data_IF_055652208936
#
_entry.id   IF_055652208936
#
_cell.length_a   1.000
_cell.length_b   1.000
_cell.length_c   1.000
_cell.angle_alpha   90.00
_cell.angle_beta   90.00
_cell.angle_gamma   90.00
#
_symmetry.space_group_name_H-M   'P 1'
#
loop_
_entity.id
_entity.type
_entity.pdbx_description
1 polymer ?
#
# COMPACT_ATOMS: atom_id res chain seq x y z
N UNK A 1 18.90 -26.03 74.07
CA UNK A 1 19.24 -25.61 72.86
C UNK A 1 19.02 -26.75 71.81
N UNK A 2 17.60 -26.29 71.14
CA UNK A 2 17.64 -26.05 69.92
C UNK A 2 16.41 -25.86 69.91
N UNK A 3 15.81 -24.33 69.34
CA UNK A 3 14.59 -23.44 69.18
C UNK A 3 13.89 -23.85 67.60
N UNK A 4 13.16 -24.66 67.05
CA UNK A 4 12.72 -25.07 65.71
C UNK A 4 11.67 -23.92 65.46
N UNK A 5 12.01 -22.74 65.17
CA UNK A 5 11.54 -21.45 64.52
C UNK A 5 10.89 -21.85 62.98
N UNK A 6 9.84 -22.28 62.98
CA UNK A 6 8.88 -22.13 61.54
C UNK A 6 9.03 -21.04 60.94
N UNK A 7 9.62 -20.32 60.21
CA UNK A 7 9.43 -19.26 59.34
C UNK A 7 8.08 -19.50 58.30
N UNK A 8 6.99 -18.53 58.69
CA UNK A 8 6.02 -18.78 57.91
C UNK A 8 6.20 -18.00 56.64
N UNK A 9 6.80 -18.32 55.64
CA UNK A 9 7.02 -17.47 54.15
C UNK A 9 5.81 -17.00 53.81
N UNK A 10 5.19 -15.84 54.01
CA UNK A 10 4.13 -15.04 53.81
C UNK A 10 4.63 -14.99 51.86
N UNK A 11 3.84 -15.47 51.00
CA UNK A 11 3.35 -15.27 49.56
C UNK A 11 2.54 -13.76 49.46
N UNK A 12 2.84 -12.74 49.63
CA UNK A 12 1.88 -11.84 49.29
C UNK A 12 1.42 -11.83 47.83
N UNK A 13 0.53 -12.28 47.75
CA UNK A 13 0.00 -12.33 46.28
C UNK A 13 -0.38 -10.46 46.04
N UNK A 14 0.39 -10.15 45.27
CA UNK A 14 -0.07 -8.73 45.65
C UNK A 14 -1.08 -8.65 43.49
N UNK A 15 -2.60 -8.05 44.24
CA UNK A 15 -3.54 -8.50 43.38
C UNK A 15 -3.21 -7.49 42.34
N UNK A 16 -3.62 -7.42 41.31
CA UNK A 16 -3.44 -5.91 40.18
C UNK A 16 -4.19 -5.15 40.67
N UNK A 17 -3.62 -3.67 40.67
CA UNK A 17 -4.90 -2.63 41.30
C UNK A 17 -5.51 -2.24 39.68
N UNK A 18 -6.66 -2.47 40.17
CA UNK A 18 -7.92 -1.90 39.09
C UNK A 18 -7.85 -0.93 37.97
N UNK A 19 -7.01 -0.31 38.32
CA UNK A 19 -6.58 0.83 37.35
C UNK A 19 -5.40 0.38 36.45
N UNK A 20 -4.51 -0.63 36.52
CA UNK A 20 -3.66 -0.96 36.04
C UNK A 20 -4.72 -2.08 34.78
N UNK A 21 -5.87 -3.02 35.47
CA UNK A 21 -6.23 -3.45 34.68
C UNK A 21 -7.46 -2.67 33.33
N UNK A 22 -7.72 -1.71 34.39
CA UNK A 22 -8.56 -0.76 33.37
C UNK A 22 -7.95 0.04 32.26
N UNK A 23 -6.37 0.78 32.33
CA UNK A 23 -5.48 0.80 31.16
C UNK A 23 -5.38 -0.41 30.49
N UNK A 24 -5.07 -1.22 30.69
CA UNK A 24 -4.27 -2.81 29.57
C UNK A 24 -5.18 -3.01 28.65
N UNK A 25 -6.83 -2.40 29.54
CA UNK A 25 -8.36 -3.42 28.61
C UNK A 25 -8.08 -1.91 27.74
N UNK A 26 -8.11 -0.59 27.58
CA UNK A 26 -8.07 0.68 26.81
C UNK A 26 -7.07 0.64 26.27
N UNK A 27 -6.11 0.08 26.18
CA UNK A 27 -5.05 0.24 25.58
C UNK A 27 -5.09 -1.19 24.41
N UNK A 28 -5.68 -2.35 24.90
CA UNK A 28 -5.71 -3.52 24.17
C UNK A 28 -7.14 -3.10 22.91
N UNK A 29 -7.98 -2.38 23.38
CA UNK A 29 -9.40 -1.73 22.45
C UNK A 29 -8.70 -0.54 21.53
N UNK A 30 -7.81 -0.31 21.69
CA UNK A 30 -7.63 1.34 20.86
C UNK A 30 -6.63 0.41 19.95
N UNK A 31 -5.94 -0.52 20.13
CA UNK A 31 -4.92 -1.37 19.09
C UNK A 31 -6.00 -2.02 18.23
N UNK A 32 -6.66 -2.44 18.74
CA UNK A 32 -7.72 -3.54 17.97
C UNK A 32 -8.20 -2.44 16.82
N UNK A 33 -9.05 -1.09 17.53
CA UNK A 33 -9.53 -0.19 16.70
C UNK A 33 -8.59 0.46 15.62
N UNK A 34 -7.30 0.55 15.85
CA UNK A 34 -6.83 1.32 15.43
C UNK A 34 -6.24 0.11 13.77
N UNK A 35 -5.75 -1.38 14.19
CA UNK A 35 -5.76 -2.37 13.47
C UNK A 35 -6.81 -2.37 12.05
N UNK A 36 -8.20 -2.60 12.65
CA UNK A 36 -9.31 -2.29 11.96
C UNK A 36 -9.81 -1.69 11.02
N UNK A 37 -9.53 -0.14 11.49
CA UNK A 37 -9.41 0.87 10.18
C UNK A 37 -8.32 0.95 9.52
N UNK A 38 -6.96 0.63 9.71
CA UNK A 38 -5.92 0.70 8.76
C UNK A 38 -6.39 -0.81 7.69
N UNK A 39 -6.92 -1.83 8.56
CA UNK A 39 -7.41 -3.15 7.48
C UNK A 39 -8.24 -1.90 6.43
N UNK A 40 -9.31 -1.81 6.44
CA UNK A 40 -10.48 -1.28 6.07
C UNK A 40 -10.12 -0.02 5.26
N UNK A 41 -8.91 0.69 5.40
CA UNK A 41 -8.62 1.37 4.67
C UNK A 41 -7.55 1.12 3.25
N UNK A 42 -7.29 -0.26 3.74
CA UNK A 42 -6.12 -0.86 2.94
C UNK A 42 -7.46 -1.50 1.80
N UNK A 43 -8.29 -2.23 2.15
CA UNK A 43 -9.17 -3.14 1.25
C UNK A 43 -9.95 -2.08 0.42
N UNK A 44 -10.69 -1.27 1.22
CA UNK A 44 -10.88 0.33 0.01
C UNK A 44 -10.10 0.67 -0.78
N UNK A 45 -8.87 0.61 -0.46
CA UNK A 45 -7.76 1.09 -1.72
C UNK A 45 -7.31 0.51 -2.60
N UNK A 46 -7.49 -1.13 -2.05
CA UNK A 46 -7.18 -1.96 -3.31
C UNK A 46 -8.27 -2.39 -3.68
N UNK A 47 -9.72 -2.19 -3.64
CA UNK A 47 -11.10 -3.10 -4.26
C UNK A 47 -10.96 -1.31 -5.68
N UNK A 48 -10.77 -0.56 -5.24
CA UNK A 48 -10.28 0.76 -6.51
C UNK A 48 -9.70 0.28 -7.24
N UNK A 49 -8.32 0.13 -7.11
CA UNK A 49 -7.39 -0.33 -7.79
C UNK A 49 -7.75 -1.80 -9.01
N UNK A 50 -7.18 -1.47 -10.43
CA UNK A 50 -7.38 -2.57 -11.16
C UNK A 50 -5.95 -2.92 -11.53
N UNK A 51 -5.19 -2.58 -11.72
CA UNK A 51 -3.99 -2.83 -12.13
C UNK A 51 -2.66 -2.27 -11.51
N UNK A 52 -1.84 -2.30 -10.91
CA UNK A 52 -0.36 -1.94 -11.42
C UNK A 52 1.14 -2.19 -11.59
N UNK A 53 1.49 -0.91 -12.14
CA UNK A 53 2.34 -1.49 -13.16
C UNK A 53 4.04 -0.38 -12.59
N UNK A 54 5.07 -1.13 -12.94
CA UNK A 54 6.21 -0.67 -12.47
C UNK A 54 7.10 -0.22 -13.91
N UNK A 55 7.45 0.87 -14.04
CA UNK A 55 8.12 1.10 -15.63
C UNK A 55 9.66 0.98 -15.32
N UNK A 56 10.68 2.12 -15.82
CA UNK A 56 12.09 1.38 -15.19
C UNK A 56 12.62 1.60 -14.42
N UNK A 57 13.26 0.29 -14.28
CA UNK A 57 13.70 0.15 -12.95
C UNK A 57 15.30 0.91 -12.43
N UNK A 58 15.63 1.70 -11.54
CA UNK A 58 16.72 1.94 -11.38
C UNK A 58 16.28 3.22 -10.27
N UNK A 59 17.66 4.41 -9.63
CA UNK A 59 17.54 5.35 -8.62
C UNK A 59 16.12 5.93 -8.91
N UNK A 60 15.52 6.35 -10.18
CA UNK A 60 14.14 6.78 -10.08
C UNK A 60 13.23 5.78 -10.80
N UNK A 61 12.82 5.04 -10.18
CA UNK A 61 11.78 3.74 -10.22
C UNK A 61 9.98 4.98 -10.69
N UNK A 62 9.40 4.22 -11.64
CA UNK A 62 7.68 4.60 -12.18
C UNK A 62 6.83 3.73 -11.51
N UNK A 63 5.69 4.00 -11.09
CA UNK A 63 4.48 3.24 -10.47
C UNK A 63 3.13 3.76 -11.77
N UNK A 64 2.82 3.12 -12.35
CA UNK A 64 1.71 3.65 -12.95
C UNK A 64 0.58 2.51 -11.68
N UNK A 65 -0.54 3.07 -11.75
CA UNK A 65 -1.66 2.35 -11.10
C UNK A 65 -2.88 3.18 -11.69
N UNK A 66 -3.65 2.35 -12.39
CA UNK A 66 -5.22 2.00 -13.08
C UNK A 66 -6.17 1.84 -12.53
N UNK A 67 -6.99 2.88 -11.79
CA UNK A 67 -8.09 2.57 -11.12
C UNK A 67 -9.54 2.15 -11.76
N UNK A 68 -9.97 1.25 -10.98
CA UNK A 68 -11.83 0.63 -11.24
C UNK A 68 -12.75 1.66 -12.43
N UNK A 69 -12.55 2.69 -12.26
CA UNK A 69 -13.07 3.95 -11.80
C UNK A 69 -12.50 5.05 -13.28
N UNK A 70 -11.87 4.11 -14.07
CA UNK A 70 -11.13 4.97 -15.68
C UNK A 70 -10.74 5.81 -14.94
N UNK A 71 -9.60 6.75 -13.84
CA UNK A 71 -8.53 7.15 -13.49
C UNK A 71 -7.56 7.01 -13.43
N UNK A 72 -6.18 7.31 -13.27
CA UNK A 72 -5.19 6.48 -13.39
C UNK A 72 -4.29 7.59 -12.18
N UNK A 73 -2.66 7.09 -11.79
CA UNK A 73 -2.03 8.12 -11.64
C UNK A 73 -0.86 7.45 -12.07
N UNK A 74 0.45 7.89 -12.13
CA UNK A 74 1.97 7.49 -12.35
C UNK A 74 2.73 8.75 -11.36
N UNK A 75 3.58 7.91 -10.65
CA UNK A 75 4.18 8.19 -9.61
C UNK A 75 5.92 7.88 -9.96
N UNK A 76 6.72 9.23 -9.78
CA UNK A 76 8.10 8.64 -9.97
C UNK A 76 8.77 8.83 -8.20
N UNK A 77 9.21 7.79 -8.43
CA UNK A 77 10.36 7.30 -7.33
C UNK A 77 11.58 7.89 -7.41
N UNK A 78 12.26 8.74 -6.27
CA UNK A 78 13.67 9.30 -6.54
C UNK A 78 13.72 11.07 -7.19
N UNK A 79 12.81 11.66 -7.33
CA UNK A 79 12.97 12.76 -8.31
C UNK A 79 12.34 13.67 -7.01
N UNK A 80 12.87 14.66 -6.37
CA UNK A 80 12.44 15.78 -6.29
C UNK A 80 11.40 16.50 -6.60
N UNK A 81 10.52 16.01 -7.86
CA UNK A 81 9.34 16.89 -8.28
C UNK A 81 8.53 17.29 -7.36
N UNK A 82 8.23 18.30 -7.36
CA UNK A 82 7.22 18.89 -6.28
C UNK A 82 5.90 18.71 -6.21
N UNK A 83 5.33 18.01 -7.51
CA UNK A 83 4.08 16.81 -7.11
C UNK A 83 3.95 15.68 -7.08
N UNK A 84 4.80 15.12 -6.97
CA UNK A 84 4.74 13.19 -6.27
C UNK A 84 4.11 12.62 -7.12
N UNK A 85 3.28 12.95 -7.92
CA UNK A 85 2.29 12.11 -9.17
C UNK A 85 2.11 12.89 -9.95
N UNK A 86 1.80 12.54 -11.18
CA UNK A 86 0.90 12.99 -12.29
C UNK A 86 -0.21 12.12 -12.34
N UNK A 87 -1.02 12.64 -12.19
CA UNK A 87 -2.85 12.35 -12.49
C UNK A 87 -3.66 12.21 -13.87
N UNK A 88 -4.78 11.14 -14.22
CA UNK A 88 -5.28 11.57 -15.48
C UNK A 88 -6.36 10.43 -15.96
N UNK A 89 -6.59 10.02 -16.90
CA UNK A 89 -7.68 8.72 -17.43
C UNK A 89 -7.28 7.95 -18.12
N UNK A 90 -7.91 6.78 -17.84
CA UNK A 90 -7.57 5.49 -19.09
C UNK A 90 -8.67 4.68 -19.75
N UNK A 91 -8.50 4.70 -20.97
CA UNK A 91 -9.88 3.71 -21.13
C UNK A 91 -8.82 2.54 -22.08
N UNK A 92 -10.32 1.39 -22.45
CA UNK A 92 -9.31 0.03 -23.35
C UNK A 92 -10.51 0.07 -24.34
N UNK A 93 -9.98 0.25 -25.10
CA UNK A 93 -10.70 -0.16 -26.64
C UNK A 93 -10.20 -1.31 -27.47
N UNK A 94 -10.38 -2.04 -28.01
CA UNK A 94 -10.07 -3.07 -29.14
C UNK A 94 -8.68 -3.38 -28.76
N UNK A 95 -8.36 -3.93 -27.33
CA UNK A 95 -6.96 -4.31 -26.42
C UNK A 95 -6.11 -3.23 -26.30
N UNK A 96 -6.32 -2.47 -26.92
CA UNK A 96 -5.42 -1.15 -26.50
C UNK A 96 -5.88 -0.47 -25.02
N UNK A 97 -4.85 0.28 -24.73
CA UNK A 97 -4.70 1.30 -23.36
C UNK A 97 -4.67 2.40 -24.07
N UNK A 98 -5.67 3.41 -23.53
CA UNK A 98 -5.62 4.71 -23.80
C UNK A 98 -5.31 5.56 -22.50
N UNK A 99 -4.16 6.48 -22.41
CA UNK A 99 -3.96 7.16 -21.59
C UNK A 99 -3.99 8.53 -21.96
N UNK A 100 -5.02 9.61 -20.95
CA UNK A 100 -4.47 11.12 -21.13
C UNK A 100 -4.49 11.80 -20.02
N UNK A 101 -3.42 12.38 -19.60
CA UNK A 101 -2.98 12.52 -18.71
C UNK A 101 -2.69 14.19 -18.12
N UNK A 102 -3.41 14.68 -17.30
CA UNK A 102 -3.72 16.26 -16.91
C UNK A 102 -2.65 17.27 -17.30
N UNK A 103 -1.22 16.23 -16.93
CA UNK A 103 -0.16 17.09 -17.57
C UNK A 103 0.70 15.99 -18.59
N UNK A 104 1.43 16.56 -19.20
CA UNK A 104 2.30 16.15 -20.40
C UNK A 104 3.00 15.53 -19.63
N UNK A 105 3.72 14.28 -20.61
CA UNK A 105 4.90 13.18 -19.28
C UNK A 105 5.43 12.88 -21.13
N UNK A 106 7.25 13.62 -20.94
CA UNK A 106 7.51 13.35 -21.93
C UNK A 106 8.47 11.26 -22.02
N UNK A 107 7.85 10.78 -21.28
CA UNK A 107 8.67 9.48 -20.87
C UNK A 107 7.24 8.31 -20.69
N UNK A 108 5.88 8.84 -21.35
CA UNK A 108 4.51 8.04 -21.24
C UNK A 108 4.04 7.97 -22.69
N UNK A 109 3.94 7.47 -23.22
CA UNK A 109 3.18 7.05 -24.50
C UNK A 109 1.36 7.19 -24.07
N UNK A 110 0.68 7.66 -24.72
CA UNK A 110 -0.71 7.80 -25.27
C UNK A 110 -1.64 6.89 -25.14
N UNK A 111 -0.89 5.14 -25.74
CA UNK A 111 -1.55 4.02 -26.14
C UNK A 111 -0.48 2.89 -25.85
N UNK A 112 -0.68 1.86 -25.50
CA UNK A 112 -0.60 0.52 -24.86
C UNK A 112 -1.11 0.12 -25.32
N UNK A 113 -0.45 -1.89 -25.73
CA UNK A 113 -0.95 -3.24 -25.37
C UNK A 113 -0.55 -3.76 -23.97
N UNK A 114 -1.65 -4.51 -24.15
CA UNK A 114 -1.23 -5.52 -22.96
C UNK A 114 -0.91 -7.00 -23.34
N UNK A 115 0.59 -7.68 -23.27
CA UNK A 115 0.79 -8.52 -23.92
C UNK A 115 1.93 -9.90 -22.75
N UNK A 116 1.62 -10.25 -22.38
CA UNK A 116 2.70 -11.23 -21.26
C UNK A 116 2.66 -10.29 -20.04
N UNK A 117 2.02 -9.92 -19.45
CA UNK A 117 1.74 -9.25 -18.25
C UNK A 117 3.00 -8.17 -18.20
N UNK A 118 2.78 -7.15 -19.64
CA UNK A 118 3.34 -6.26 -19.70
C UNK A 118 2.54 -5.02 -20.45
N UNK A 119 2.46 -3.99 -20.08
CA UNK A 119 2.52 -2.88 -21.44
C UNK A 119 3.37 -2.10 -21.61
N UNK A 120 3.17 -2.50 -23.43
CA UNK A 120 3.97 -2.08 -24.14
C UNK A 120 3.50 -1.21 -25.02
N UNK A 121 4.32 -0.37 -25.15
CA UNK A 121 3.63 0.89 -25.84
C UNK A 121 3.66 0.89 -27.35
N UNK A 122 2.61 1.30 -28.07
CA UNK A 122 2.13 0.86 -29.63
C UNK A 122 3.63 1.80 -30.29
N UNK A 123 4.22 2.33 -29.78
CA UNK A 123 5.19 3.85 -30.59
C UNK A 123 6.78 2.98 -30.14
N UNK A 124 7.54 3.36 -30.91
CA UNK A 124 9.06 3.07 -31.00
C UNK A 124 9.96 3.12 -29.89
N UNK A 125 8.77 3.98 -28.48
CA UNK A 125 9.07 4.34 -26.82
C UNK A 125 9.54 2.98 -26.75
N UNK A 126 10.43 2.61 -25.81
CA UNK A 126 11.08 1.39 -25.12
C UNK A 126 10.50 1.59 -23.26
N UNK A 127 9.39 2.54 -23.17
CA UNK A 127 8.84 3.08 -21.64
C UNK A 127 7.76 1.34 -21.60
N UNK A 128 7.78 0.25 -21.45
CA UNK A 128 7.67 -1.19 -21.28
C UNK A 128 7.32 -1.09 -19.73
N UNK A 129 6.08 -1.18 -19.31
CA UNK A 129 5.55 -1.13 -17.52
C UNK A 129 5.14 -2.41 -17.70
N UNK A 130 5.92 -3.12 -16.31
CA UNK A 130 5.58 -4.54 -16.16
C UNK A 130 4.49 -5.07 -14.63
N UNK A 131 3.57 -5.82 -14.86
CA UNK A 131 2.63 -5.80 -13.93
C UNK A 131 2.83 -6.12 -12.79
N UNK A 132 2.58 -5.34 -11.57
CA UNK A 132 3.16 -6.02 -10.15
C UNK A 132 2.04 -6.34 -9.68
N UNK A 133 2.53 -8.53 -9.88
CA UNK A 133 2.19 -9.62 -9.60
C UNK A 133 1.80 -9.79 -8.08
N UNK A 134 2.38 -9.24 -7.38
CA UNK A 134 2.68 -9.09 -5.80
C UNK A 134 1.31 -9.01 -5.33
N UNK A 135 0.29 -8.18 -6.07
CA UNK A 135 -0.99 -7.62 -5.58
C UNK A 135 -2.36 -7.87 -5.94
N UNK A 136 -2.48 -9.24 -6.95
CA UNK A 136 -3.72 -10.45 -7.63
C UNK A 136 -4.30 -11.04 -6.21
N UNK A 137 -5.08 -10.36 -4.95
CA UNK A 137 -5.66 -11.29 -4.38
C UNK A 137 -7.30 -11.04 -4.49
#
# INVERSE_FOLDING_TARGET
>A
MLYNRKIKSSHSSSKPSYRIISITFIISLVTISIVSLLYITLKNTQEKVLASYHGRFGLYGETLTLFKNGSLTLRYHGCSQSKGAIKGSWTKNNGYYHFDLDEKNDFMDSIYYFSDSKLIPDDTSQNVFYINNDEAY
#
